data_IF_282393732807
#
_entry.id   IF_282393732807
#
_cell.length_a   1.000
_cell.length_b   1.000
_cell.length_c   1.000
_cell.angle_alpha   90.00
_cell.angle_beta   90.00
_cell.angle_gamma   90.00
#
_symmetry.space_group_name_H-M   'P 1'
#
loop_
_entity.id
_entity.type
_entity.pdbx_description
1 polymer ?
#
# COMPACT_ATOMS: atom_id res chain seq x y z
N UNK A 1 -11.21 38.39 3.09
CA UNK A 1 -10.63 36.81 3.52
C UNK A 1 -11.03 35.99 2.06
N UNK A 2 -10.07 35.75 1.61
CA UNK A 2 -9.34 34.69 0.43
C UNK A 2 -9.70 33.20 1.42
N UNK A 3 -10.62 32.84 -0.01
CA UNK A 3 -11.33 30.98 0.43
C UNK A 3 -9.79 30.54 -0.20
N UNK A 4 -9.41 29.39 0.97
CA UNK A 4 -8.31 28.49 0.73
C UNK A 4 -9.22 27.19 0.96
N UNK A 5 -9.09 27.34 -1.10
CA UNK A 5 -9.57 26.24 -1.63
C UNK A 5 -8.22 24.90 -1.49
N UNK A 6 -9.18 23.68 -0.48
CA UNK A 6 -8.39 22.87 0.04
C UNK A 6 -8.62 22.07 -0.90
N UNK A 7 -7.53 21.96 -2.45
CA UNK A 7 -7.38 20.65 -3.25
C UNK A 7 -6.87 19.86 -2.18
N UNK A 8 -7.56 19.01 -1.88
CA UNK A 8 -6.66 17.73 -1.51
C UNK A 8 -6.94 16.90 -2.88
N UNK A 9 -5.64 16.60 -3.66
CA UNK A 9 -5.74 16.19 -4.92
C UNK A 9 -4.15 15.62 -4.38
N UNK A 10 -4.94 13.87 -3.35
CA UNK A 10 -3.83 12.95 -2.94
C UNK A 10 -2.59 12.94 -4.22
N UNK A 11 -1.52 13.35 -3.53
CA UNK A 11 -0.29 13.15 -4.71
C UNK A 11 0.10 11.62 -4.99
N UNK A 12 0.45 11.08 -6.29
CA UNK A 12 0.79 9.89 -6.94
C UNK A 12 1.80 8.93 -5.35
N UNK A 13 2.22 9.66 -5.12
CA UNK A 13 3.42 9.42 -3.75
C UNK A 13 2.51 8.44 -2.62
N UNK A 14 0.97 8.79 -1.94
CA UNK A 14 0.46 9.65 -1.01
C UNK A 14 -0.32 8.10 -2.04
N UNK A 15 -1.51 8.07 -2.98
CA UNK A 15 -1.82 6.98 -3.75
C UNK A 15 -0.88 5.77 -3.52
N UNK A 16 -0.27 5.99 -4.26
CA UNK A 16 0.46 4.69 -4.09
C UNK A 16 0.59 3.83 -2.55
N UNK A 17 1.29 4.73 -1.54
CA UNK A 17 1.54 4.42 -0.09
C UNK A 17 0.58 3.61 0.39
N UNK A 18 -1.12 4.86 -0.11
CA UNK A 18 -2.33 3.84 0.62
C UNK A 18 -2.52 2.16 -0.24
N UNK A 19 -2.50 2.72 -1.00
CA UNK A 19 -2.46 1.28 -1.94
C UNK A 19 -1.64 0.03 -1.69
N UNK A 20 -0.81 0.65 -1.08
CA UNK A 20 0.45 -0.61 -0.81
C UNK A 20 0.01 -1.14 0.86
N UNK A 21 -0.55 -0.21 1.49
CA UNK A 21 -1.03 -0.16 2.64
C UNK A 21 -2.38 -1.50 3.06
N UNK A 22 -3.13 -1.10 2.09
CA UNK A 22 -4.39 -2.19 1.74
C UNK A 22 -3.96 -3.38 1.30
N UNK A 23 -3.01 -3.52 0.27
CA UNK A 23 -2.48 -4.79 -0.13
C UNK A 23 -1.88 -5.49 1.04
N UNK A 24 -0.84 -5.13 1.70
CA UNK A 24 -0.58 -5.44 3.26
C UNK A 24 -1.82 -5.92 4.09
N UNK A 25 -2.72 -5.36 3.96
CA UNK A 25 -4.25 -5.55 5.25
C UNK A 25 -4.53 -6.81 4.30
N UNK A 26 -5.11 -6.85 3.19
CA UNK A 26 -5.39 -7.74 2.90
C UNK A 26 -4.68 -9.06 2.94
N UNK A 27 -3.52 -9.32 2.04
CA UNK A 27 -2.53 -10.08 2.68
C UNK A 27 -2.06 -10.65 3.91
N UNK A 28 -2.40 -9.74 5.32
CA UNK A 28 -2.19 -10.09 6.82
C UNK A 28 -3.36 -10.59 6.73
N UNK A 29 -4.42 -10.74 6.34
CA UNK A 29 -5.75 -11.51 6.79
C UNK A 29 -6.09 -12.84 5.94
N UNK A 30 -4.65 -12.98 5.51
CA UNK A 30 -4.60 -14.26 4.56
C UNK A 30 -5.06 -14.18 3.46
N UNK A 31 -5.48 -13.01 2.95
CA UNK A 31 -6.32 -13.21 1.27
C UNK A 31 -5.61 -12.15 0.22
N UNK A 32 -5.10 -12.90 -0.34
CA UNK A 32 -4.81 -11.76 -1.71
C UNK A 32 -5.79 -10.78 -2.41
N UNK A 33 -5.13 -9.31 -2.46
CA UNK A 33 -6.18 -8.52 -2.74
C UNK A 33 -6.79 -8.47 -4.25
N UNK A 34 -7.99 -8.62 -3.99
CA UNK A 34 -8.62 -8.95 -5.54
C UNK A 34 -8.82 -7.32 -5.64
N UNK A 35 -8.76 -7.56 -7.59
CA UNK A 35 -8.86 -6.36 -7.88
C UNK A 35 -9.96 -5.75 -7.93
N UNK A 36 -11.06 -6.20 -7.73
CA UNK A 36 -12.45 -5.88 -7.06
C UNK A 36 -12.49 -5.24 -6.20
N UNK A 37 -12.14 -5.72 -4.89
CA UNK A 37 -11.71 -5.17 -3.65
C UNK A 37 -10.73 -3.74 -3.40
N UNK A 38 -9.93 -3.64 -4.03
CA UNK A 38 -9.07 -2.26 -4.51
C UNK A 38 -10.13 -1.24 -5.39
N UNK A 39 -10.60 -1.65 -6.07
CA UNK A 39 -11.29 -1.19 -7.04
C UNK A 39 -12.49 -0.22 -6.08
N UNK A 40 -12.88 -0.43 -4.96
CA UNK A 40 -13.88 0.09 -3.72
C UNK A 40 -12.98 1.20 -2.72
N UNK A 41 -11.37 1.23 -2.97
CA UNK A 41 -11.12 2.16 -2.46
C UNK A 41 -10.25 3.30 -3.52
N UNK A 42 -9.98 2.87 -4.87
CA UNK A 42 -9.58 3.78 -5.76
C UNK A 42 -9.69 4.11 -6.79
N UNK A 43 -9.50 4.48 -8.01
CA UNK A 43 -10.30 4.36 -9.36
C UNK A 43 -9.53 3.36 -9.90
N UNK A 44 -10.45 3.15 -11.08
CA UNK A 44 -9.48 1.66 -11.84
C UNK A 44 -8.01 2.45 -12.97
N UNK A 45 -8.22 3.52 -12.69
CA UNK A 45 -7.10 4.30 -13.63
C UNK A 45 -5.90 4.83 -12.60
N UNK A 46 -5.88 5.28 -11.39
CA UNK A 46 -4.97 4.93 -10.73
C UNK A 46 -4.15 3.23 -10.26
N UNK A 47 -5.25 2.26 -10.09
CA UNK A 47 -5.13 1.03 -10.20
C UNK A 47 -3.62 0.57 -11.21
N UNK A 48 -4.63 1.02 -12.75
CA UNK A 48 -3.44 0.91 -13.08
C UNK A 48 -2.07 1.47 -13.53
N UNK A 49 -1.98 2.88 -13.36
CA UNK A 49 -1.42 3.50 -13.29
C UNK A 49 -0.25 3.23 -12.16
N UNK A 50 -0.74 2.93 -10.66
CA UNK A 50 0.48 2.99 -9.73
C UNK A 50 0.43 1.51 -9.02
N UNK A 51 -0.50 0.37 -9.06
CA UNK A 51 -0.71 -0.79 -8.61
C UNK A 51 0.37 -1.69 -8.62
N UNK A 52 1.29 -1.64 -9.77
CA UNK A 52 2.39 -1.88 -9.85
C UNK A 52 3.44 -1.84 -8.74
N UNK A 53 3.63 -0.42 -8.96
CA UNK A 53 4.52 0.28 -8.17
C UNK A 53 3.93 -0.24 -6.37
N UNK A 54 2.85 -0.16 -6.24
CA UNK A 54 2.41 0.03 -4.99
C UNK A 54 2.35 -1.67 -4.36
N UNK A 55 2.54 -2.43 -4.91
CA UNK A 55 3.26 -4.06 -5.09
C UNK A 55 4.08 -4.03 -4.30
N UNK A 56 5.00 -3.50 -5.29
CA UNK A 56 6.48 -3.99 -5.05
C UNK A 56 6.93 -3.19 -3.35
N UNK A 57 6.26 -1.65 -3.39
CA UNK A 57 5.86 -1.13 -2.04
C UNK A 57 5.31 -2.19 -0.69
N UNK A 58 4.28 -2.70 -1.17
CA UNK A 58 4.04 -3.58 -0.14
C UNK A 58 4.96 -4.66 0.22
N UNK A 59 5.55 -5.71 -0.89
CA UNK A 59 6.13 -6.43 -0.57
C UNK A 59 7.63 -6.21 0.24
N UNK A 60 8.64 -4.91 -0.24
CA UNK A 60 9.61 -3.98 0.35
C UNK A 60 8.90 -4.07 2.20
N UNK A 61 7.58 -3.25 2.44
CA UNK A 61 7.63 -2.91 3.41
C UNK A 61 7.48 -4.42 4.65
N UNK A 62 6.69 -5.66 4.01
CA UNK A 62 6.74 -6.69 4.64
C UNK A 62 7.94 -7.54 4.72
N UNK A 63 8.71 -7.87 3.73
CA UNK A 63 10.33 -7.98 3.77
C UNK A 63 10.96 -7.45 4.89
N UNK A 64 10.64 -6.07 4.94
CA UNK A 64 11.65 -5.27 6.16
C UNK A 64 11.11 -5.90 7.43
N UNK A 65 9.44 -5.68 7.30
CA UNK A 65 8.79 -6.45 8.63
C UNK A 65 9.04 -7.81 9.03
N UNK A 66 9.37 -9.02 8.50
CA UNK A 66 9.99 -9.68 8.25
C UNK A 66 10.99 -10.01 9.15
N UNK A 67 11.92 -9.30 8.27
CA UNK A 67 13.45 -9.14 9.06
C UNK A 67 13.71 -8.57 10.11
N UNK A 68 12.98 -7.77 10.34
CA UNK A 68 12.61 -7.06 11.73
C UNK A 68 12.22 -8.28 12.56
N UNK A 69 10.76 -9.26 12.58
CA UNK A 69 10.96 -10.11 13.38
C UNK A 69 11.30 -11.64 13.30
N UNK A 70 12.40 -11.64 12.85
CA UNK A 70 13.40 -12.61 13.57
C UNK A 70 14.42 -11.67 14.21
N UNK A 71 14.22 -12.43 16.09
CA UNK A 71 15.46 -11.82 16.67
C UNK A 71 16.05 -12.82 16.53
N UNK A 72 17.44 -12.36 16.24
CA UNK A 72 18.91 -13.35 16.16
C UNK A 72 18.93 -14.99 16.65
N UNK A 73 18.22 -15.87 15.86
CA UNK A 73 17.67 -17.50 16.52
C UNK A 73 18.50 -17.92 16.01
N UNK A 74 20.08 -17.31 15.99
CA UNK A 74 20.69 -18.36 15.10
C UNK A 74 22.29 -18.41 16.05
N UNK A 75 22.19 -17.83 17.17
CA UNK A 75 23.82 -17.96 17.66
C UNK A 75 23.16 -18.35 19.46
N UNK A 76 22.55 -19.57 19.44
CA UNK A 76 22.87 -20.33 20.70
C UNK A 76 22.42 -22.03 20.29
#
# INVERSE_FOLDING_TARGET
MTPTTYRTSATDAELKSAMADKLIHYASAGHCATRSQMEAHFTPADLDRLGAAAAREAEARTERQTIARVPARRAA
#
